data_IF_551341725229
#
_entry.id   IF_551341725229
#
_cell.length_a   1.000
_cell.length_b   1.000
_cell.length_c   1.000
_cell.angle_alpha   90.00
_cell.angle_beta   90.00
_cell.angle_gamma   90.00
#
_symmetry.space_group_name_H-M   'P 1'
#
loop_
_entity.id
_entity.type
_entity.pdbx_description
1 polymer ?
#
# COMPACT_ATOMS: atom_id res chain seq x y z
N UNK A 1 30.10 27.60 15.38
CA UNK A 1 29.55 26.17 15.72
C UNK A 1 27.95 26.24 15.65
N UNK A 2 27.67 26.21 14.84
CA UNK A 2 26.31 26.38 14.69
C UNK A 2 25.59 24.90 14.89
N UNK A 3 24.99 24.16 16.15
CA UNK A 3 24.44 23.10 15.93
C UNK A 3 23.17 22.89 15.36
N UNK A 4 23.25 22.30 14.56
CA UNK A 4 21.87 21.70 13.98
C UNK A 4 21.30 20.67 14.51
N UNK A 5 20.41 21.13 15.61
CA UNK A 5 19.33 20.18 16.24
C UNK A 5 18.49 19.54 15.05
N UNK A 6 19.18 18.06 14.35
CA UNK A 6 18.02 17.38 13.41
C UNK A 6 16.95 16.99 15.05
N UNK A 7 15.98 17.30 15.25
CA UNK A 7 14.71 16.87 15.78
C UNK A 7 14.18 15.88 14.44
N UNK A 8 14.65 14.43 14.55
CA UNK A 8 13.52 13.44 14.13
C UNK A 8 12.41 13.55 14.71
N UNK A 9 11.39 14.57 13.98
CA UNK A 9 9.82 14.18 14.81
C UNK A 9 9.90 12.52 14.46
N UNK A 10 9.77 11.76 15.13
CA UNK A 10 9.48 9.98 14.98
C UNK A 10 7.70 10.07 14.81
N UNK A 11 7.82 9.79 13.53
CA UNK A 11 6.06 9.65 13.32
C UNK A 11 5.84 7.84 13.70
N UNK A 12 5.70 7.71 14.64
CA UNK A 12 5.31 6.70 14.82
C UNK A 12 3.94 6.30 14.41
N UNK A 13 4.41 5.36 13.16
CA UNK A 13 3.42 4.24 12.73
C UNK A 13 2.19 3.55 13.80
N UNK A 14 0.88 3.54 13.44
CA UNK A 14 -0.07 3.00 14.07
C UNK A 14 -1.25 2.45 13.37
N UNK A 15 -1.87 1.69 13.88
CA UNK A 15 -3.03 1.01 13.53
C UNK A 15 -4.21 1.78 13.56
N UNK A 16 -5.33 1.43 13.14
CA UNK A 16 -6.49 1.97 13.55
C UNK A 16 -6.93 2.53 14.94
N UNK A 17 -7.10 1.24 15.25
CA UNK A 17 -7.47 1.42 16.61
C UNK A 17 -6.12 1.84 17.45
N UNK A 18 -5.38 2.23 17.26
CA UNK A 18 -3.45 2.20 18.16
C UNK A 18 -3.54 1.44 19.39
N UNK A 19 -3.83 0.29 18.63
CA UNK A 19 -3.61 -0.81 19.36
C UNK A 19 -3.23 -1.85 18.76
N UNK A 20 -1.83 -3.04 18.82
CA UNK A 20 -1.09 -2.69 20.08
C UNK A 20 -0.12 -1.52 19.86
N UNK A 21 0.67 -1.12 20.92
CA UNK A 21 1.90 -0.29 21.18
C UNK A 21 2.87 -1.16 20.68
N UNK A 22 3.69 -0.88 19.65
CA UNK A 22 4.99 -1.51 18.98
C UNK A 22 5.84 -0.42 19.35
N UNK A 23 7.03 -0.45 20.13
CA UNK A 23 8.22 0.30 20.49
C UNK A 23 9.18 0.16 19.97
N UNK A 24 9.60 -1.02 19.35
CA UNK A 24 11.06 -1.31 18.92
C UNK A 24 10.70 -1.59 17.08
N UNK A 25 10.25 -0.46 16.21
CA UNK A 25 10.33 -0.57 14.87
C UNK A 25 10.95 0.66 14.27
N UNK A 26 11.74 0.12 12.95
CA UNK A 26 12.33 1.40 12.08
C UNK A 26 11.26 1.44 11.37
N UNK A 27 11.48 3.06 11.10
CA UNK A 27 10.51 3.25 9.67
C UNK A 27 11.13 4.09 8.99
N UNK A 28 11.38 3.07 7.48
CA UNK A 28 11.78 4.14 5.99
C UNK A 28 10.99 4.51 5.40
N UNK A 29 11.39 5.82 4.33
CA UNK A 29 10.92 5.92 3.14
C UNK A 29 10.88 5.28 2.00
N UNK A 30 9.89 4.65 1.78
CA UNK A 30 9.67 4.27 -0.17
C UNK A 30 9.86 5.94 -0.96
N UNK A 31 10.96 6.66 -1.52
CA UNK A 31 10.65 7.54 -1.96
C UNK A 31 12.28 7.21 -3.18
N UNK A 32 11.73 7.68 -4.61
CA UNK A 32 12.69 7.34 -5.69
C UNK A 32 13.50 6.10 -5.78
N UNK A 33 14.50 5.98 -5.65
CA UNK A 33 15.79 4.91 -5.84
C UNK A 33 15.55 4.05 -4.75
N UNK A 34 14.72 3.78 -4.68
CA UNK A 34 14.75 2.87 -3.08
C UNK A 34 14.85 1.51 -2.97
N UNK A 35 16.24 1.41 -2.11
CA UNK A 35 16.98 -0.07 -1.90
C UNK A 35 16.64 -1.01 -0.90
N UNK A 36 16.43 -2.07 -0.59
CA UNK A 36 16.59 -3.03 0.62
C UNK A 36 18.02 -2.95 0.80
N UNK A 37 18.50 -2.57 2.16
CA UNK A 37 20.19 -2.67 1.83
C UNK A 37 20.18 -4.09 3.05
N UNK A 38 19.85 -4.37 3.76
CA UNK A 38 19.62 -5.84 4.36
C UNK A 38 18.81 -6.75 4.35
N UNK A 39 19.05 -7.81 3.18
CA UNK A 39 18.04 -8.92 3.34
C UNK A 39 17.69 -9.65 4.66
N UNK A 40 18.62 -9.63 5.60
CA UNK A 40 17.83 -10.36 7.00
C UNK A 40 17.20 -9.11 7.78
N UNK A 41 16.57 -8.50 7.50
CA UNK A 41 15.86 -7.62 8.05
C UNK A 41 14.57 -8.25 7.72
N UNK A 42 13.50 -8.01 8.56
CA UNK A 42 11.68 -8.24 8.29
C UNK A 42 11.33 -6.64 8.14
N UNK A 43 11.04 -6.88 6.53
CA UNK A 43 10.53 -5.48 5.81
C UNK A 43 9.13 -5.41 6.37
N UNK A 44 7.66 -4.71 6.51
CA UNK A 44 6.79 -4.98 5.98
C UNK A 44 6.57 -3.60 5.58
N UNK A 45 5.30 -3.74 4.57
CA UNK A 45 4.36 -1.73 3.94
C UNK A 45 3.83 -1.14 4.87
N UNK A 46 3.87 -0.29 4.61
CA UNK A 46 3.04 0.44 5.34
C UNK A 46 2.83 1.77 5.09
N UNK A 47 1.08 1.70 4.51
CA UNK A 47 0.64 3.00 4.08
C UNK A 47 -0.34 3.98 5.10
N UNK A 48 -1.60 3.96 5.19
CA UNK A 48 -2.26 5.00 6.36
C UNK A 48 -2.30 4.69 7.67
N UNK A 49 -2.08 3.30 7.70
CA UNK A 49 -2.30 2.34 9.00
C UNK A 49 -3.64 2.57 9.28
N UNK A 50 -4.39 1.71 8.62
CA UNK A 50 -6.18 1.61 8.65
C UNK A 50 -6.66 0.30 8.76
N UNK A 51 -5.66 -0.79 8.89
CA UNK A 51 -5.91 -2.16 9.49
C UNK A 51 -5.81 -2.02 10.74
N UNK A 52 -6.29 -2.99 11.60
CA UNK A 52 -6.60 -3.05 12.74
C UNK A 52 -5.26 -3.81 13.51
N UNK A 53 -5.49 -3.69 14.60
CA UNK A 53 -4.55 -4.76 15.39
C UNK A 53 -3.15 -4.45 15.00
N UNK A 54 -2.47 -5.30 14.71
CA UNK A 54 -1.07 -5.47 14.49
C UNK A 54 -0.36 -5.51 12.96
N UNK A 55 -1.69 -5.87 12.17
CA UNK A 55 -1.45 -6.01 10.48
C UNK A 55 -0.66 -4.98 9.82
N UNK A 56 -0.66 -3.82 10.03
CA UNK A 56 0.27 -2.87 9.58
C UNK A 56 1.90 -2.58 10.64
N UNK A 57 1.70 -3.19 11.34
CA UNK A 57 2.88 -2.81 12.65
C UNK A 57 4.00 -3.81 12.59
N UNK A 58 5.21 -3.73 13.26
CA UNK A 58 6.50 -4.96 12.51
C UNK A 58 7.34 -4.77 13.78
N UNK A 59 7.01 -5.48 15.19
CA UNK A 59 7.72 -5.50 16.46
C UNK A 59 9.15 -5.82 15.87
N UNK A 60 10.03 -4.80 16.47
CA UNK A 60 11.49 -5.39 16.04
C UNK A 60 12.19 -5.70 14.49
N UNK A 61 11.26 -4.70 13.46
CA UNK A 61 11.53 -5.59 11.65
C UNK A 61 11.28 -3.53 11.89
N UNK A 62 11.74 -3.61 10.43
CA UNK A 62 11.37 -2.08 9.48
C UNK A 62 10.20 -2.24 8.82
N UNK A 63 9.67 -0.57 9.06
CA UNK A 63 8.32 -0.50 8.32
C UNK A 63 9.04 -0.16 7.14
N UNK A 64 8.08 -0.03 5.88
CA UNK A 64 8.39 1.03 4.76
C UNK A 64 7.30 1.93 4.08
N UNK A 65 7.61 2.77 4.68
CA UNK A 65 6.32 3.82 4.26
C UNK A 65 6.34 3.99 3.05
N UNK A 66 5.31 3.86 2.71
CA UNK A 66 4.89 3.93 1.17
C UNK A 66 3.99 5.37 0.76
N UNK A 67 3.98 6.03 1.55
CA UNK A 67 3.03 7.91 1.16
C UNK A 67 3.40 8.61 0.28
N UNK A 68 4.85 8.80 0.45
CA UNK A 68 5.66 9.72 -0.82
C UNK A 68 5.42 8.81 -2.08
N UNK A 69 4.94 7.60 -2.32
CA UNK A 69 5.03 6.52 -3.44
C UNK A 69 3.18 6.99 -3.57
N UNK A 70 2.73 8.32 -4.61
CA UNK A 70 1.45 8.54 -4.68
C UNK A 70 0.83 9.51 -5.91
N UNK A 71 1.55 8.62 -6.64
CA UNK A 71 1.44 9.20 -8.42
C UNK A 71 0.40 8.57 -8.61
N UNK A 72 -0.56 9.18 -9.54
CA UNK A 72 -1.46 9.07 -10.51
C UNK A 72 -0.45 8.92 -11.69
N UNK A 73 -0.03 7.29 -12.38
CA UNK A 73 0.89 7.42 -13.63
C UNK A 73 0.32 7.64 -14.79
N UNK A 74 -0.80 6.69 -14.75
CA UNK A 74 -1.73 6.72 -16.28
C UNK A 74 -3.14 6.99 -16.00
N UNK A 75 -4.02 7.17 -16.47
CA UNK A 75 -5.67 7.08 -16.53
C UNK A 75 -5.64 6.88 -17.96
N UNK A 76 -6.55 5.73 -18.23
CA UNK A 76 -7.47 5.70 -19.87
C UNK A 76 -8.80 5.44 -19.74
N UNK A 77 -9.30 6.63 -19.84
CA UNK A 77 -10.85 7.12 -20.06
C UNK A 77 -11.72 6.23 -20.21
N UNK A 78 -11.35 5.66 -21.83
CA UNK A 78 -12.11 4.50 -22.29
C UNK A 78 -12.50 3.60 -22.06
N UNK A 79 -11.24 2.90 -21.07
CA UNK A 79 -11.49 1.77 -20.54
C UNK A 79 -12.01 1.62 -19.02
N UNK A 80 -11.57 2.82 -17.95
CA UNK A 80 -11.74 3.09 -16.95
C UNK A 80 -10.33 2.54 -16.18
N UNK A 81 -9.18 2.39 -16.76
CA UNK A 81 -8.01 1.30 -16.04
C UNK A 81 -7.45 2.92 -15.55
N UNK A 82 -6.87 2.99 -14.61
CA UNK A 82 -5.53 3.88 -13.69
C UNK A 82 -4.48 3.06 -13.59
N UNK A 83 -3.49 3.21 -13.50
CA UNK A 83 -2.41 2.95 -13.24
C UNK A 83 -1.46 3.97 -11.97
N UNK A 84 -1.55 3.48 -11.25
CA UNK A 84 -1.25 4.47 -9.68
C UNK A 84 0.48 4.00 -8.83
N UNK A 85 1.25 4.62 -8.44
CA UNK A 85 1.83 4.26 -7.27
C UNK A 85 0.89 3.97 -5.97
N UNK A 86 1.90 3.10 -5.48
CA UNK A 86 1.16 1.71 -3.95
C UNK A 86 0.41 2.70 -2.89
N UNK A 87 1.54 4.10 -2.89
CA UNK A 87 1.04 4.92 -1.90
C UNK A 87 -0.29 5.79 -1.47
N UNK A 88 -0.71 5.87 -3.09
CA UNK A 88 -1.95 6.86 -3.56
C UNK A 88 -2.76 6.23 -2.49
N UNK A 89 -3.74 7.64 -2.01
CA UNK A 89 -4.90 7.33 -1.35
C UNK A 89 -6.49 7.26 -1.92
N UNK A 90 -7.14 6.65 -1.77
CA UNK A 90 -8.28 6.66 -2.69
C UNK A 90 -9.31 7.81 -2.48
N UNK A 91 -8.65 8.58 -1.44
CA UNK A 91 -9.46 9.91 -1.71
C UNK A 91 -8.91 10.74 -2.73
N UNK A 92 -7.52 10.40 -2.61
CA UNK A 92 -6.84 11.13 -4.27
C UNK A 92 -7.33 10.86 -5.17
N UNK A 93 -7.09 9.15 -5.46
CA UNK A 93 -8.03 8.61 -6.65
C UNK A 93 -9.19 9.48 -6.83
N UNK A 94 -10.37 9.36 -5.96
CA UNK A 94 -11.61 9.31 -6.04
C UNK A 94 -11.76 11.14 -7.03
N UNK A 95 -10.78 11.56 -5.91
CA UNK A 95 -11.22 13.04 -6.17
C UNK A 95 -10.49 13.70 -7.56
N UNK A 96 -9.61 12.85 -8.39
CA UNK A 96 -9.02 12.79 -9.88
C UNK A 96 -10.00 12.36 -10.68
N UNK A 97 -10.84 11.16 -10.73
CA UNK A 97 -11.76 10.20 -11.67
C UNK A 97 -13.34 10.91 -11.64
N UNK A 98 -13.50 11.55 -10.43
CA UNK A 98 -14.80 11.72 -10.22
C UNK A 98 -15.32 12.77 -11.50
N UNK A 99 -14.13 13.26 -11.54
CA UNK A 99 -14.10 14.63 -12.43
C UNK A 99 -14.31 14.41 -13.75
N UNK A 100 -14.42 13.15 -14.11
CA UNK A 100 -14.24 12.04 -15.47
C UNK A 100 -15.47 11.31 -15.49
N UNK A 101 -16.10 11.30 -14.89
CA UNK A 101 -17.29 10.46 -14.25
C UNK A 101 -16.99 9.28 -14.28
N UNK A 102 -15.65 9.16 -13.98
CA UNK A 102 -15.91 7.51 -13.19
C UNK A 102 -15.84 7.38 -11.70
N UNK A 103 -16.01 5.98 -11.28
CA UNK A 103 -16.03 6.02 -9.94
C UNK A 103 -15.30 4.17 -9.70
N UNK A 104 -14.78 4.36 -8.00
CA UNK A 104 -14.07 3.07 -8.32
C UNK A 104 -15.20 1.93 -7.98
N UNK A 105 -15.08 0.67 -7.98
CA UNK A 105 -16.33 -0.50 -8.46
C UNK A 105 -16.73 -1.00 -7.14
N UNK A 106 -15.46 -0.83 -6.00
CA UNK A 106 -15.53 -1.21 -4.54
C UNK A 106 -14.68 0.15 -3.73
N UNK A 107 -15.35 0.16 -2.58
CA UNK A 107 -14.79 1.31 -1.83
C UNK A 107 -15.06 0.70 -0.65
N UNK A 108 -14.04 0.57 0.67
CA UNK A 108 -14.70 0.56 1.99
C UNK A 108 -14.79 1.60 2.39
N UNK A 109 -15.51 1.23 4.10
CA UNK A 109 -16.40 2.36 4.63
C UNK A 109 -15.17 3.39 4.95
N UNK A 110 -14.08 3.76 4.61
CA UNK A 110 -13.08 4.96 4.71
C UNK A 110 -12.29 5.09 3.12
N UNK A 111 -12.28 6.13 2.62
CA UNK A 111 -11.87 6.45 1.67
C UNK A 111 -10.14 6.99 1.82
N UNK A 112 -9.98 6.81 2.97
CA UNK A 112 -8.08 7.17 3.48
C UNK A 112 -7.00 6.49 3.78
N UNK A 113 -7.32 4.85 2.87
CA UNK A 113 -6.74 3.73 2.61
C UNK A 113 -6.29 4.28 1.34
N UNK A 114 -5.24 3.18 1.22
CA UNK A 114 -4.12 3.47 0.16
C UNK A 114 -4.43 2.55 -0.36
N UNK A 115 -4.10 2.48 -2.26
CA UNK A 115 -3.93 1.49 -2.68
C UNK A 115 -3.66 0.39 -2.66
N UNK A 116 -2.16 0.08 -2.80
CA UNK A 116 -1.55 -0.90 -2.27
C UNK A 116 -2.05 -1.59 -0.42
N UNK A 117 -2.59 -0.90 0.36
CA UNK A 117 -3.46 -1.42 1.18
C UNK A 117 -4.33 -2.23 1.47
N UNK A 118 -5.10 -1.51 -0.06
CA UNK A 118 -6.14 -2.20 -0.71
C UNK A 118 -5.87 -3.53 -1.51
N UNK A 119 -4.75 -3.43 -2.09
CA UNK A 119 -4.63 -4.90 -2.46
C UNK A 119 -4.41 -5.75 -1.42
N UNK A 120 -3.87 -5.77 -0.84
CA UNK A 120 -2.86 -6.33 0.31
C UNK A 120 -3.59 -6.97 1.55
N UNK A 121 -5.21 -6.03 1.54
CA UNK A 121 -6.00 -6.75 2.27
C UNK A 121 -7.31 -6.77 1.64
N UNK A 122 -7.27 -7.22 0.26
CA UNK A 122 -8.40 -7.37 -0.55
C UNK A 122 -9.72 -6.95 -0.15
N UNK A 123 -10.12 -5.60 -0.15
CA UNK A 123 -10.61 -4.65 0.59
C UNK A 123 -12.30 -4.75 -0.07
N UNK A 124 -13.14 -4.90 0.65
CA UNK A 124 -14.72 -5.06 0.47
C UNK A 124 -15.41 -3.89 0.39
N UNK A 125 -16.10 -3.42 0.18
CA UNK A 125 -17.54 -2.62 0.01
C UNK A 125 -18.93 -3.48 0.96
N UNK A 126 -19.72 -2.04 0.81
CA UNK A 126 -20.93 -2.77 1.33
C UNK A 126 -22.14 -3.34 0.28
N UNK A 127 -21.33 -3.11 -1.26
CA UNK A 127 -21.97 -3.63 -2.41
C UNK A 127 -20.93 -5.26 -2.69
N UNK A 128 -20.26 -5.83 -1.64
CA UNK A 128 -19.55 -6.97 -2.42
C UNK A 128 -20.82 -8.39 -2.68
N UNK A 129 -21.79 -8.03 -2.61
CA UNK A 129 -22.67 -9.11 -2.59
C UNK A 129 -22.90 -8.93 -4.50
N UNK A 130 -22.68 -7.74 -4.45
CA UNK A 130 -22.42 -8.02 -6.20
C UNK A 130 -21.60 -7.60 -6.83
N UNK A 131 -20.43 -6.88 -5.88
CA UNK A 131 -19.18 -6.02 -6.39
C UNK A 131 -18.21 -7.22 -6.72
N UNK A 132 -17.92 -8.31 -5.33
CA UNK A 132 -16.55 -8.46 -5.06
C UNK A 132 -15.98 -8.06 -4.08
N UNK A 133 -15.06 -8.32 -3.86
CA UNK A 133 -13.55 -7.73 -3.72
C UNK A 133 -12.42 -6.71 -4.43
N UNK A 134 -12.03 -6.37 -3.94
CA UNK A 134 -11.32 -4.84 -4.85
C UNK A 134 -10.35 -5.85 -5.79
N UNK A 135 -9.61 -6.95 -5.29
CA UNK A 135 -8.61 -7.63 -6.08
C UNK A 135 -9.47 -8.45 -6.92
N UNK A 136 -10.88 -8.70 -7.59
CA UNK A 136 -11.73 -8.66 -8.95
C UNK A 136 -11.00 -7.52 -10.06
N UNK A 137 -10.75 -6.68 -9.22
CA UNK A 137 -10.64 -5.14 -10.09
C UNK A 137 -9.08 -4.78 -10.54
N UNK A 138 -8.50 -5.49 -9.88
CA UNK A 138 -6.45 -5.40 -10.26
C UNK A 138 -6.53 -6.40 -11.46
N UNK A 139 -5.82 -5.56 -12.61
CA UNK A 139 -5.55 -6.27 -13.27
C UNK A 139 -3.88 -6.82 -13.53
N UNK A 140 -2.96 -5.57 -12.95
CA UNK A 140 -1.63 -5.96 -12.61
C UNK A 140 -1.06 -5.01 -11.65
N UNK A 141 -0.12 -5.59 -10.83
CA UNK A 141 1.04 -4.45 -10.23
C UNK A 141 2.85 -4.88 -10.62
N UNK A 142 3.42 -3.80 -9.84
CA UNK A 142 4.84 -4.27 -9.87
C UNK A 142 4.87 -4.79 -8.42
N UNK A 143 5.43 -5.82 -8.53
CA UNK A 143 5.77 -6.34 -6.74
C UNK A 143 7.06 -6.08 -6.73
N UNK A 144 7.98 -5.35 -5.78
CA UNK A 144 9.27 -4.80 -5.66
C UNK A 144 9.25 -6.18 -4.20
N UNK A 145 10.25 -6.82 -3.91
CA UNK A 145 10.70 -7.82 -2.95
C UNK A 145 11.95 -7.47 -2.43
N UNK A 146 12.27 -8.03 -1.20
CA UNK A 146 13.28 -7.34 -0.70
C UNK A 146 14.53 -7.97 -0.60
N UNK A 147 14.68 -8.40 -2.06
CA UNK A 147 15.86 -8.74 -2.59
C UNK A 147 16.02 -7.67 -3.54
N UNK A 148 15.65 -6.97 -4.09
CA UNK A 148 15.33 -5.78 -5.18
C UNK A 148 14.92 -6.24 -6.21
N UNK A 149 14.36 -7.29 -6.22
CA UNK A 149 13.89 -7.71 -7.86
C UNK A 149 12.57 -7.08 -7.86
N UNK A 150 12.28 -6.71 -9.11
CA UNK A 150 11.04 -6.57 -9.53
C UNK A 150 10.22 -7.36 -10.28
N UNK A 151 8.77 -7.91 -9.90
CA UNK A 151 7.90 -8.42 -10.69
C UNK A 151 7.04 -7.74 -11.10
N UNK A 152 6.46 -7.89 -12.66
CA UNK A 152 5.28 -7.77 -13.10
C UNK A 152 4.02 -9.18 -12.35
N UNK A 153 3.29 -8.64 -11.94
CA UNK A 153 2.07 -10.43 -11.28
C UNK A 153 0.91 -9.37 -11.51
N UNK A 154 0.34 -10.67 -12.25
CA UNK A 154 -1.40 -10.31 -12.92
C UNK A 154 -1.53 -11.94 -12.93
N UNK A 155 -3.07 -11.90 -13.63
CA UNK A 155 -3.44 -13.43 -13.37
C UNK A 155 -2.97 -14.52 -14.78
N UNK A 156 -2.32 -13.96 -15.38
CA UNK A 156 -1.13 -14.55 -16.73
C UNK A 156 0.35 -14.18 -16.59
N UNK A 157 0.55 -13.67 -15.40
CA UNK A 157 2.52 -13.54 -15.68
C UNK A 157 2.62 -13.16 -14.11
N UNK A 158 3.41 -14.25 -13.33
CA UNK A 158 3.77 -14.41 -11.89
C UNK A 158 2.42 -14.47 -11.51
N UNK A 159 1.98 -15.45 -11.92
CA UNK A 159 0.11 -15.46 -11.29
C UNK A 159 0.08 -16.17 -9.62
N UNK A 160 0.71 -16.70 -9.28
CA UNK A 160 1.38 -17.19 -7.59
C UNK A 160 1.79 -15.86 -7.09
N UNK A 161 2.43 -14.92 -7.43
CA UNK A 161 3.00 -13.66 -6.96
C UNK A 161 1.83 -12.77 -6.31
N UNK A 162 0.45 -12.77 -7.67
CA UNK A 162 -0.38 -12.04 -7.45
C UNK A 162 -1.02 -12.47 -6.94
N UNK A 163 -2.23 -13.72 -6.96
CA UNK A 163 -3.09 -14.14 -5.89
C UNK A 163 -2.39 -14.37 -4.46
N UNK A 164 -1.28 -14.61 -4.08
CA UNK A 164 -0.76 -14.72 -3.01
C UNK A 164 -0.78 -13.30 -2.27
N UNK A 165 -0.24 -12.01 -3.31
CA UNK A 165 -0.76 -10.94 -2.87
C UNK A 165 -1.48 -9.88 -2.68
N UNK A 166 -2.95 -10.07 -3.05
CA UNK A 166 -3.70 -10.10 -3.20
C UNK A 166 -4.86 -10.54 -1.89
N UNK A 167 -5.09 -9.73 -0.69
CA UNK A 167 -5.29 -10.14 0.47
C UNK A 167 -4.22 -10.81 1.70
N UNK A 168 -2.88 -11.03 0.77
CA UNK A 168 -1.66 -11.32 1.63
C UNK A 168 -1.28 -10.64 3.17
N UNK A 169 -2.06 -9.68 3.44
CA UNK A 169 -1.60 -8.64 4.36
C UNK A 169 -0.50 -8.00 4.02
N UNK A 170 0.41 -7.73 3.13
CA UNK A 170 1.54 -7.38 2.87
C UNK A 170 2.81 -8.19 3.21
N UNK A 171 2.50 -9.59 3.52
CA UNK A 171 3.29 -10.83 3.73
C UNK A 171 4.76 -10.96 2.63
N UNK A 172 3.80 -11.17 1.45
CA UNK A 172 4.53 -11.63 0.29
C UNK A 172 5.31 -10.63 -0.13
N UNK A 173 5.17 -8.99 0.26
CA UNK A 173 5.83 -7.78 -0.41
C UNK A 173 6.71 -7.03 0.36
N UNK A 174 7.05 -8.24 0.84
CA UNK A 174 8.31 -7.39 1.40
C UNK A 174 10.16 -8.54 1.03
#
# INVERSE_FOLDING_TARGET
SLLKLELSVMNKAKSWNNFPKVKNQEIVSLDGDFTFNDFQKNYLAYGNGRSYGDVCLNEGGTLVDTKKYSKILNFNEVDGVITCESGITFDEILNFISKKNWFLPVVPGTRYITLGGAIANDIHGKNHHNAGSFGNYVNKFELLKSNNEKYICSENENSDYFYATIGGMGLPVV
#
